data_IF_173164279359
#
_entry.id   IF_173164279359
#
_cell.length_a   1.000
_cell.length_b   1.000
_cell.length_c   1.000
_cell.angle_alpha   90.00
_cell.angle_beta   90.00
_cell.angle_gamma   90.00
#
_symmetry.space_group_name_H-M   'P 1'
#
loop_
_entity.id
_entity.type
_entity.pdbx_description
1 polymer ?
#
# COMPACT_ATOMS: atom_id res chain seq x y z
N UNK A 1 -11.61 -7.24 33.74
CA UNK A 1 -11.74 -6.25 33.30
C UNK A 1 -12.14 -6.97 31.95
N UNK A 2 -13.48 -6.77 31.02
CA UNK A 2 -13.75 -7.06 29.51
C UNK A 2 -13.80 -5.82 28.77
N UNK A 3 -13.02 -5.77 27.75
CA UNK A 3 -12.70 -4.65 26.65
C UNK A 3 -13.74 -4.88 25.96
N UNK A 4 -14.49 -4.44 25.12
CA UNK A 4 -15.11 -4.50 23.64
C UNK A 4 -14.35 -3.47 22.88
N UNK A 5 -13.94 -4.19 22.10
CA UNK A 5 -12.86 -3.55 21.06
C UNK A 5 -14.35 -3.39 19.86
N UNK A 6 -14.48 -2.13 19.73
CA UNK A 6 -15.54 -1.75 18.74
C UNK A 6 -14.65 -0.92 17.37
N UNK A 7 -14.97 -1.24 16.27
CA UNK A 7 -14.50 -0.57 15.27
C UNK A 7 -15.43 0.08 14.45
N UNK A 8 -15.36 1.79 14.48
CA UNK A 8 -16.24 2.39 13.79
C UNK A 8 -15.80 3.43 13.35
N UNK A 9 -16.12 3.64 11.67
CA UNK A 9 -16.20 4.43 10.53
C UNK A 9 -16.90 5.55 11.05
N UNK A 10 -16.11 6.64 9.85
CA UNK A 10 -16.77 8.28 9.86
C UNK A 10 -16.93 8.39 8.49
N UNK A 11 -18.02 9.02 8.03
CA UNK A 11 -18.22 9.38 6.81
C UNK A 11 -17.57 10.46 6.24
N UNK A 12 -16.79 10.62 5.16
CA UNK A 12 -16.28 11.79 4.58
C UNK A 12 -17.26 12.55 3.51
N UNK A 13 -17.67 13.94 4.31
CA UNK A 13 -18.09 15.01 2.78
C UNK A 13 -18.84 15.61 4.10
N UNK A 14 -19.60 15.79 4.94
CA UNK A 14 -20.22 16.71 5.40
C UNK A 14 -19.11 17.97 6.29
N UNK A 15 -18.91 19.17 5.01
CA UNK A 15 -18.52 20.06 5.51
C UNK A 15 -20.04 20.80 6.13
N UNK A 16 -19.46 20.91 7.77
CA UNK A 16 -20.02 22.14 8.99
C UNK A 16 -20.03 23.40 8.17
N UNK A 17 -21.44 24.04 7.49
CA UNK A 17 -21.11 25.11 7.42
C UNK A 17 -21.66 25.99 8.46
N UNK A 18 -20.59 26.18 9.02
CA UNK A 18 -20.71 27.34 10.68
C UNK A 18 -21.46 28.33 10.10
N UNK A 19 -22.73 29.18 9.78
CA UNK A 19 -23.48 30.48 9.97
C UNK A 19 -23.98 30.60 11.35
N UNK A 20 -22.97 31.61 12.03
CA UNK A 20 -23.38 32.44 13.31
C UNK A 20 -24.65 32.44 13.85
N UNK A 21 -24.35 32.38 15.59
CA UNK A 21 -25.04 33.47 16.78
C UNK A 21 -26.38 32.91 17.05
N UNK A 22 -25.73 32.55 18.56
CA UNK A 22 -26.34 32.85 20.01
C UNK A 22 -27.59 32.49 20.50
N UNK A 23 -26.94 32.53 22.15
CA UNK A 23 -27.87 31.95 22.95
C UNK A 23 -28.73 30.69 23.86
N UNK A 24 -27.74 30.47 24.85
CA UNK A 24 -28.51 30.26 26.01
C UNK A 24 -28.78 28.83 26.40
N UNK A 25 -28.43 28.59 27.48
CA UNK A 25 -29.01 28.09 28.18
C UNK A 25 -28.26 26.24 28.37
N UNK A 26 -27.78 26.37 29.73
CA UNK A 26 -26.86 24.74 30.30
C UNK A 26 -28.34 24.03 30.61
N UNK A 27 -28.18 22.78 30.59
CA UNK A 27 -28.88 21.75 30.73
C UNK A 27 -28.43 20.40 30.87
N UNK A 28 -27.92 20.23 32.14
CA UNK A 28 -27.93 18.80 32.63
C UNK A 28 -28.82 17.76 32.53
N UNK A 29 -28.20 16.66 31.85
CA UNK A 29 -29.39 15.52 31.76
C UNK A 29 -28.85 14.13 32.36
N UNK A 30 -28.92 13.61 33.33
CA UNK A 30 -28.77 11.95 33.50
C UNK A 30 -29.98 11.34 33.49
N UNK A 31 -29.71 10.28 32.67
CA UNK A 31 -30.79 9.13 32.88
C UNK A 31 -30.29 8.18 32.83
N UNK A 32 -29.74 7.06 33.63
CA UNK A 32 -29.31 5.74 33.80
C UNK A 32 -31.20 5.04 33.91
N UNK A 33 -30.82 3.78 32.38
CA UNK A 33 -31.22 2.62 33.01
C UNK A 33 -31.83 1.66 32.01
N UNK A 34 -30.65 0.61 31.93
CA UNK A 34 -31.29 -0.87 31.55
C UNK A 34 -32.53 -1.59 30.70
N UNK A 35 -31.45 -1.93 29.83
CA UNK A 35 -32.60 -3.33 29.29
C UNK A 35 -33.62 -3.88 28.71
N UNK A 36 -33.62 -4.03 27.15
CA UNK A 36 -34.26 -5.05 26.72
C UNK A 36 -34.50 -5.05 25.45
N UNK A 37 -33.96 -6.32 24.12
CA UNK A 37 -34.10 -6.70 23.21
C UNK A 37 -33.93 -5.89 21.59
N UNK A 38 -33.26 -6.40 20.80
CA UNK A 38 -33.90 -7.11 20.25
C UNK A 38 -32.60 -7.54 18.95
N UNK A 39 -32.88 -8.61 18.12
CA UNK A 39 -32.22 -9.06 16.99
C UNK A 39 -32.51 -8.16 15.98
N UNK A 40 -31.54 -7.60 15.28
CA UNK A 40 -31.39 -6.79 13.73
C UNK A 40 -31.21 -7.35 13.01
N UNK A 41 -31.78 -7.73 12.27
CA UNK A 41 -31.05 -8.54 10.68
C UNK A 41 -30.46 -6.62 9.81
N UNK A 42 -29.26 -6.26 9.99
CA UNK A 42 -28.76 -4.57 9.14
C UNK A 42 -28.48 -5.25 7.81
N UNK A 43 -29.38 -5.33 6.65
CA UNK A 43 -28.88 -5.08 5.43
C UNK A 43 -28.17 -3.10 5.16
N UNK A 44 -26.88 -3.84 4.90
CA UNK A 44 -25.87 -2.43 4.67
C UNK A 44 -25.73 -2.74 3.30
N UNK A 45 -26.43 -1.19 2.98
CA UNK A 45 -25.87 -0.11 1.65
C UNK A 45 -24.64 0.10 1.75
N UNK A 46 -24.10 -0.23 -0.01
CA UNK A 46 -22.54 0.43 -0.09
C UNK A 46 -22.18 1.74 0.80
N UNK A 47 -21.46 2.07 1.62
CA UNK A 47 -20.80 3.06 1.70
C UNK A 47 -19.12 3.06 1.59
N UNK A 48 -17.98 3.60 1.17
CA UNK A 48 -17.06 3.53 0.87
C UNK A 48 -16.21 4.04 2.60
N UNK A 49 -16.07 3.19 3.28
CA UNK A 49 -15.00 3.51 4.66
C UNK A 49 -13.60 3.26 4.44
N UNK A 50 -12.60 4.41 5.10
CA UNK A 50 -11.57 3.73 5.20
C UNK A 50 -11.11 3.75 6.51
N UNK A 51 -10.62 2.19 7.20
CA UNK A 51 -10.39 1.99 8.49
C UNK A 51 -9.27 3.19 9.25
N UNK A 52 -9.49 3.75 9.91
CA UNK A 52 -8.17 3.97 11.17
C UNK A 52 -8.47 3.66 12.31
N UNK A 53 -6.99 3.83 12.89
CA UNK A 53 -6.89 3.73 14.38
C UNK A 53 -6.62 4.99 14.69
N UNK A 54 -7.38 5.76 15.63
CA UNK A 54 -7.14 7.25 16.94
C UNK A 54 -7.38 6.56 17.82
N UNK A 55 -6.18 6.80 18.13
CA UNK A 55 -5.68 7.29 19.79
C UNK A 55 -5.69 8.40 19.90
N UNK A 56 -6.44 9.35 19.85
CA UNK A 56 -5.76 10.81 20.00
C UNK A 56 -4.99 10.45 21.36
N UNK A 57 -4.26 11.89 21.72
CA UNK A 57 -4.06 12.49 23.14
C UNK A 57 -4.25 13.52 23.23
N UNK A 58 -4.81 14.51 23.87
CA UNK A 58 -5.09 15.84 24.59
C UNK A 58 -4.33 16.80 23.55
N UNK A 59 -5.05 17.81 22.92
CA UNK A 59 -4.61 18.60 22.00
C UNK A 59 -3.81 19.78 22.26
N UNK A 60 -2.99 19.54 23.35
CA UNK A 60 -1.96 20.35 23.77
C UNK A 60 -0.51 20.98 23.48
N UNK A 61 -0.01 19.73 22.79
CA UNK A 61 1.29 19.52 22.48
C UNK A 61 1.37 19.52 20.73
N UNK A 62 1.74 20.49 20.23
CA UNK A 62 1.72 20.36 18.73
C UNK A 62 1.93 22.21 18.35
N UNK A 63 2.96 22.50 19.25
CA UNK A 63 3.49 23.80 19.01
C UNK A 63 4.86 24.08 19.10
N UNK A 64 5.96 23.16 19.68
CA UNK A 64 7.24 23.53 19.87
C UNK A 64 8.27 22.12 19.63
N UNK A 65 8.59 22.40 18.33
CA UNK A 65 10.01 21.62 17.78
C UNK A 65 10.13 21.11 16.90
N UNK A 66 10.37 22.27 15.80
CA UNK A 66 10.34 21.99 14.09
C UNK A 66 11.59 21.55 14.22
N UNK A 67 12.15 20.57 14.06
CA UNK A 67 13.23 19.64 13.69
C UNK A 67 13.76 19.57 12.45
N UNK A 68 14.06 20.23 11.38
CA UNK A 68 14.25 19.92 10.05
C UNK A 68 15.67 18.78 10.07
N UNK A 69 15.41 17.27 9.82
CA UNK A 69 16.23 16.83 9.31
C UNK A 69 16.09 16.52 7.80
N UNK A 70 17.29 17.33 7.31
CA UNK A 70 17.66 17.41 5.41
C UNK A 70 18.55 16.23 5.31
N UNK A 71 17.52 15.49 4.86
CA UNK A 71 18.69 13.91 4.68
C UNK A 71 19.35 14.27 3.57
N UNK A 72 20.62 14.27 4.02
CA UNK A 72 21.46 14.25 2.53
C UNK A 72 21.82 13.13 2.04
N UNK A 73 21.51 12.17 0.72
CA UNK A 73 21.15 11.01 0.16
C UNK A 73 23.04 10.81 0.02
N UNK A 74 23.78 10.11 0.54
CA UNK A 74 24.82 8.98 0.33
C UNK A 74 24.45 7.99 -0.41
N UNK A 75 25.07 8.29 -1.56
CA UNK A 75 24.93 6.89 -2.01
C UNK A 75 26.10 6.13 -1.43
N UNK A 76 25.65 5.23 -0.01
CA UNK A 76 26.54 4.34 0.38
C UNK A 76 26.14 2.69 -0.24
N UNK A 77 27.02 2.33 -1.56
CA UNK A 77 26.97 0.92 -1.75
C UNK A 77 27.84 0.59 -1.02
N UNK A 78 27.34 -0.43 0.14
CA UNK A 78 28.01 -1.69 0.98
C UNK A 78 26.74 -2.42 1.73
N UNK A 79 26.60 -3.32 1.72
CA UNK A 79 24.95 -4.43 1.40
C UNK A 79 25.18 -5.05 2.54
N UNK A 80 25.26 -4.46 3.76
CA UNK A 80 25.00 -4.91 5.14
C UNK A 80 24.21 -3.37 5.81
N UNK A 81 24.89 -2.51 5.83
CA UNK A 81 24.61 -1.23 6.33
C UNK A 81 23.23 -0.73 5.48
N UNK A 82 23.34 -1.36 4.60
CA UNK A 82 21.55 -0.59 3.73
C UNK A 82 20.65 -1.00 4.54
N UNK A 83 20.57 -2.53 4.52
CA UNK A 83 19.72 -3.49 5.16
C UNK A 83 18.79 -3.11 6.45
N UNK A 84 19.40 -2.83 7.02
CA UNK A 84 19.02 -1.70 8.14
C UNK A 84 18.52 -0.67 8.51
N UNK A 85 19.36 0.29 7.94
CA UNK A 85 18.68 1.80 7.39
C UNK A 85 17.20 1.38 6.45
N UNK A 86 17.24 0.78 5.55
CA UNK A 86 15.84 0.27 4.98
C UNK A 86 14.97 0.16 5.93
N UNK A 87 15.15 -1.27 6.81
CA UNK A 87 14.21 -1.88 7.60
C UNK A 87 13.62 -0.53 8.44
N UNK A 88 14.81 0.28 9.30
CA UNK A 88 14.11 0.94 10.42
C UNK A 88 13.61 2.34 9.43
N UNK A 89 13.70 3.26 8.24
CA UNK A 89 13.00 3.97 7.50
C UNK A 89 11.79 3.01 7.15
N UNK A 90 11.75 1.62 6.35
CA UNK A 90 10.14 1.28 5.68
C UNK A 90 9.07 1.13 7.08
N UNK A 91 9.53 0.97 8.57
CA UNK A 91 9.08 0.81 9.73
C UNK A 91 8.57 1.93 10.14
N UNK A 92 9.27 3.15 10.39
CA UNK A 92 8.77 4.53 10.17
C UNK A 92 7.66 5.05 9.36
N UNK A 93 8.21 4.29 7.83
CA UNK A 93 6.68 4.76 7.10
C UNK A 93 5.61 4.36 6.62
N UNK A 94 5.53 2.96 6.54
CA UNK A 94 4.76 2.18 6.33
C UNK A 94 4.07 1.74 7.71
N UNK A 95 4.77 1.97 8.92
CA UNK A 95 3.73 1.75 10.29
C UNK A 95 3.69 2.75 11.29
N UNK A 96 4.16 3.85 11.22
CA UNK A 96 4.33 4.82 11.65
C UNK A 96 5.49 4.95 13.01
N UNK A 97 4.93 5.46 14.34
CA UNK A 97 5.69 5.74 15.23
C UNK A 97 6.09 4.57 15.79
N UNK A 98 7.39 4.58 16.72
CA UNK A 98 8.21 3.66 17.70
C UNK A 98 6.77 2.65 18.47
N UNK A 99 5.59 3.28 18.95
CA UNK A 99 4.37 2.96 19.41
C UNK A 99 3.86 1.71 18.43
N UNK A 100 3.48 2.30 17.67
CA UNK A 100 2.79 1.34 16.52
C UNK A 100 3.45 0.35 16.12
N UNK A 101 5.14 0.19 16.20
CA UNK A 101 5.94 -0.28 16.02
C UNK A 101 5.93 -1.94 17.33
N UNK A 102 5.97 -1.35 18.31
CA UNK A 102 6.17 -2.31 19.12
C UNK A 102 4.57 -2.65 19.56
N UNK A 103 3.64 -2.27 19.57
CA UNK A 103 2.16 -2.81 19.91
C UNK A 103 2.21 -3.76 18.56
N UNK A 104 2.48 -3.92 17.41
CA UNK A 104 3.04 -4.89 16.50
C UNK A 104 3.57 -6.22 16.66
N UNK A 105 4.85 -6.11 17.31
CA UNK A 105 5.62 -6.74 17.97
C UNK A 105 5.31 -7.20 18.98
N UNK A 106 3.51 -7.15 19.54
CA UNK A 106 3.56 -7.38 21.18
C UNK A 106 2.15 -8.87 20.55
N UNK A 107 1.77 -9.06 19.06
CA UNK A 107 1.24 -9.55 18.51
C UNK A 107 1.56 -10.91 18.87
N UNK A 108 0.91 -12.26 19.42
CA UNK A 108 0.86 -13.59 19.84
C UNK A 108 0.63 -14.17 17.89
N UNK A 109 1.89 -14.39 17.32
CA UNK A 109 1.81 -14.62 15.49
C UNK A 109 1.13 -16.05 15.53
N UNK A 110 1.30 -17.07 16.20
CA UNK A 110 1.26 -17.95 16.44
C UNK A 110 -0.58 -18.68 16.90
N UNK A 111 -1.12 -18.39 17.75
CA UNK A 111 -2.43 -18.01 18.32
C UNK A 111 -3.23 -17.01 17.23
N UNK A 112 -2.52 -16.58 16.36
CA UNK A 112 -3.56 -15.32 15.19
C UNK A 112 -3.36 -16.63 14.10
N UNK A 113 -2.51 -17.19 14.17
CA UNK A 113 -2.51 -18.23 12.50
C UNK A 113 -3.36 -19.17 13.04
N UNK A 114 -3.46 -19.83 14.35
CA UNK A 114 -4.15 -20.79 14.58
C UNK A 114 -5.70 -20.44 14.78
N UNK A 115 -5.77 -19.20 15.17
CA UNK A 115 -7.50 -18.51 14.66
C UNK A 115 -8.02 -18.53 13.49
N UNK A 116 -7.55 -18.15 12.57
CA UNK A 116 -7.19 -18.36 10.74
C UNK A 116 -7.73 -19.67 10.38
N UNK A 117 -6.44 -20.44 10.68
CA UNK A 117 -6.80 -21.86 10.83
C UNK A 117 -8.36 -22.27 10.71
N UNK A 118 -8.69 -22.25 12.17
CA UNK A 118 -10.05 -22.64 13.03
C UNK A 118 -11.26 -21.63 12.12
N UNK A 119 -10.75 -20.52 11.21
CA UNK A 119 -12.06 -19.91 11.37
C UNK A 119 -12.04 -19.94 9.14
N UNK A 120 -11.39 -20.03 8.45
CA UNK A 120 -11.50 -20.27 6.82
C UNK A 120 -10.31 -21.01 6.30
N UNK A 121 -11.23 -22.12 6.22
CA UNK A 121 -10.54 -23.92 5.34
C UNK A 121 -10.19 -23.27 3.91
N UNK A 122 -10.77 -22.34 3.50
CA UNK A 122 -10.50 -21.91 1.79
C UNK A 122 -9.53 -21.00 1.77
N UNK A 123 -9.02 -19.93 2.89
CA UNK A 123 -8.10 -19.03 2.84
C UNK A 123 -6.74 -19.70 3.07
N UNK A 124 -6.71 -20.86 4.24
CA UNK A 124 -5.78 -21.48 4.30
C UNK A 124 -4.75 -21.89 3.49
N UNK A 125 -6.37 -23.11 2.40
CA UNK A 125 -5.38 -23.32 1.53
C UNK A 125 -5.21 -22.31 0.08
N UNK A 126 -5.45 -21.55 -0.24
CA UNK A 126 -4.96 -20.91 -1.20
C UNK A 126 -3.70 -19.96 -0.66
N UNK A 127 -3.90 -19.81 0.90
CA UNK A 127 -2.37 -19.40 1.36
C UNK A 127 -1.36 -20.95 0.88
N UNK A 128 -1.27 -22.00 1.19
CA UNK A 128 -0.99 -23.17 1.20
C UNK A 128 -0.36 -23.30 -0.41
N UNK A 129 -1.21 -22.73 -1.19
CA UNK A 129 -1.16 -23.05 -2.95
C UNK A 129 -0.01 -21.72 -3.22
N UNK A 130 0.09 -20.65 -2.81
CA UNK A 130 0.39 -19.23 -3.01
C UNK A 130 2.25 -19.30 -2.19
N UNK A 131 2.42 -19.60 -0.80
CA UNK A 131 3.47 -19.62 -0.46
C UNK A 131 4.73 -20.13 -1.20
N UNK A 132 4.21 -21.71 -1.98
CA UNK A 132 5.63 -22.06 -2.27
C UNK A 132 5.98 -21.16 -4.18
N UNK A 133 4.76 -20.64 -4.09
CA UNK A 133 4.98 -19.49 -5.71
C UNK A 133 5.89 -17.98 -5.19
N UNK A 134 6.33 -18.22 -4.09
CA UNK A 134 6.42 -17.19 -3.57
C UNK A 134 7.29 -16.39 -3.73
N UNK A 135 8.88 -17.28 -4.68
CA UNK A 135 10.08 -17.41 -4.22
C UNK A 135 11.38 -17.11 -3.34
N UNK A 136 10.38 -17.62 -1.63
CA UNK A 136 10.88 -18.05 -1.13
C UNK A 136 11.49 -19.71 -1.21
N UNK A 137 12.73 -19.97 -0.74
CA UNK A 137 13.23 -21.28 -1.06
C UNK A 137 13.41 -22.02 0.02
N UNK A 138 13.88 -21.54 1.12
CA UNK A 138 13.96 -22.25 3.03
C UNK A 138 12.77 -22.30 3.63
N UNK A 139 12.63 -23.55 3.87
CA UNK A 139 11.68 -24.39 4.46
C UNK A 139 11.26 -23.43 5.39
N UNK A 140 12.07 -22.87 6.13
CA UNK A 140 11.31 -21.97 7.27
C UNK A 140 11.42 -20.98 7.19
N UNK A 141 11.74 -20.13 6.15
CA UNK A 141 10.95 -19.20 5.68
C UNK A 141 9.82 -18.80 4.49
N UNK A 142 9.36 -20.20 4.39
CA UNK A 142 8.00 -20.46 4.36
C UNK A 142 7.34 -20.50 4.98
N UNK A 143 7.50 -21.25 6.23
CA UNK A 143 7.05 -21.49 7.15
C UNK A 143 6.47 -19.98 7.69
N UNK A 144 7.55 -18.93 7.92
CA UNK A 144 7.47 -17.57 8.66
C UNK A 144 6.26 -17.26 7.82
N UNK A 145 6.58 -16.75 6.13
CA UNK A 145 5.61 -16.29 5.57
C UNK A 145 4.53 -16.89 5.65
N UNK A 146 4.01 -18.28 6.16
CA UNK A 146 2.79 -18.76 6.28
C UNK A 146 2.23 -18.21 7.15
N UNK A 147 2.81 -18.25 8.74
CA UNK A 147 2.72 -17.53 9.54
C UNK A 147 1.94 -15.71 9.35
N UNK A 148 2.72 -15.20 8.73
CA UNK A 148 2.72 -13.83 8.58
C UNK A 148 1.07 -13.48 7.98
N UNK A 149 1.19 -14.45 6.59
CA UNK A 149 -0.17 -14.19 5.96
C UNK A 149 -1.19 -15.07 6.61
N UNK A 150 -1.35 -15.86 7.62
CA UNK A 150 -2.46 -16.26 8.47
C UNK A 150 -2.83 -15.50 9.63
N UNK A 151 -1.61 -14.94 10.51
CA UNK A 151 -1.95 -14.09 10.97
C UNK A 151 -2.49 -12.29 10.71
N UNK A 152 -2.43 -12.12 9.49
CA UNK A 152 -3.32 -11.13 8.92
C UNK A 152 -4.51 -11.32 8.76
N UNK A 153 -4.81 -12.44 8.04
CA UNK A 153 -6.34 -12.88 7.62
C UNK A 153 -7.03 -13.24 9.59
N UNK A 154 -6.51 -13.35 10.39
CA UNK A 154 -6.82 -13.18 11.57
C UNK A 154 -7.24 -11.77 11.79
N UNK A 155 -6.40 -11.03 11.90
CA UNK A 155 -6.64 -9.57 12.16
C UNK A 155 -7.63 -8.92 11.21
N UNK A 156 -7.76 -8.90 9.72
CA UNK A 156 -8.18 -8.39 8.66
C UNK A 156 -9.33 -9.30 7.91
N UNK A 157 -10.91 -8.75 7.83
CA UNK A 157 -11.92 -9.16 7.73
C UNK A 157 -12.06 -9.47 6.13
N UNK A 158 -10.89 -8.46 5.59
CA UNK A 158 -11.14 -9.25 4.33
C UNK A 158 -10.16 -10.13 3.56
N UNK A 159 -9.67 -11.07 4.78
CA UNK A 159 -8.31 -12.19 4.57
C UNK A 159 -7.73 -11.59 3.33
N UNK A 160 -7.56 -12.89 2.46
CA UNK A 160 -6.25 -13.13 1.95
C UNK A 160 -6.65 -12.94 0.60
N UNK A 161 -5.89 -11.61 -0.14
CA UNK A 161 -5.98 -11.73 -1.63
C UNK A 161 -4.59 -12.62 -2.28
N UNK A 162 -4.50 -12.78 -3.52
CA UNK A 162 -3.42 -13.44 -4.59
C UNK A 162 -2.48 -11.95 -4.49
N UNK A 163 -1.09 -12.75 -4.24
CA UNK A 163 0.03 -11.45 -5.00
C UNK A 163 0.16 -11.28 -2.79
N UNK A 164 -0.40 -11.29 -2.00
CA UNK A 164 0.00 -10.38 -0.91
C UNK A 164 1.13 -11.50 -0.48
N UNK A 165 1.49 -12.91 -1.10
CA UNK A 165 2.31 -13.66 -0.53
C UNK A 165 3.95 -12.94 -0.96
N UNK A 166 3.95 -12.75 -2.30
CA UNK A 166 4.94 -11.80 -3.32
C UNK A 166 5.37 -10.65 -2.52
N UNK A 167 4.42 -9.96 -1.68
CA UNK A 167 4.78 -8.38 -1.04
C UNK A 167 5.10 -9.16 -0.21
N UNK A 168 4.80 -9.61 0.91
CA UNK A 168 4.75 -10.56 2.73
C UNK A 168 6.70 -11.01 2.19
N UNK A 169 6.52 -11.74 1.07
CA UNK A 169 8.32 -12.50 0.78
C UNK A 169 9.04 -11.51 1.00
N UNK A 170 8.74 -10.50 0.04
CA UNK A 170 9.69 -9.12 -0.46
C UNK A 170 10.04 -8.71 0.86
N UNK A 171 8.70 -8.49 1.85
CA UNK A 171 8.99 -7.46 3.28
C UNK A 171 10.05 -8.43 3.75
N UNK A 172 9.56 -9.83 4.10
CA UNK A 172 10.63 -11.33 4.93
C UNK A 172 11.86 -10.53 4.40
N UNK A 173 12.11 -10.55 3.22
CA UNK A 173 13.98 -10.63 3.07
C UNK A 173 14.41 -9.31 3.36
N UNK A 174 13.71 -8.25 3.79
CA UNK A 174 14.49 -7.04 4.32
C UNK A 174 14.22 -7.15 5.82
N UNK A 175 13.12 -7.48 6.23
CA UNK A 175 12.86 -7.89 7.86
C UNK A 175 13.75 -8.90 8.73
N UNK A 176 14.54 -9.74 7.93
CA UNK A 176 15.37 -10.64 8.35
C UNK A 176 16.14 -10.66 9.29
N UNK A 177 17.29 -9.31 9.38
CA UNK A 177 17.97 -8.86 10.16
C UNK A 177 17.29 -7.97 11.31
N UNK A 178 16.27 -8.28 11.59
CA UNK A 178 15.63 -7.35 12.90
C UNK A 178 15.39 -8.78 13.91
N UNK A 179 15.40 -7.96 14.87
CA UNK A 179 14.96 -8.84 16.04
C UNK A 179 13.23 -10.13 16.28
N UNK A 180 12.48 -8.84 15.47
CA UNK A 180 11.44 -9.58 15.45
C UNK A 180 10.88 -9.58 13.72
N UNK A 181 11.19 -10.11 12.59
CA UNK A 181 11.52 -10.43 11.76
C UNK A 181 10.04 -10.43 10.81
N UNK A 182 9.23 -11.30 11.47
CA UNK A 182 7.82 -11.75 11.27
C UNK A 182 6.57 -10.60 11.21
N UNK A 183 6.91 -9.95 12.33
CA UNK A 183 6.19 -8.86 13.07
C UNK A 183 5.94 -7.49 12.30
N UNK A 184 7.39 -7.25 11.99
CA UNK A 184 8.02 -5.90 11.77
C UNK A 184 7.51 -6.25 10.14
N UNK A 185 7.52 -7.48 9.23
CA UNK A 185 6.81 -7.92 7.98
C UNK A 185 5.28 -7.38 7.88
N UNK A 186 4.41 -8.41 9.30
CA UNK A 186 3.07 -8.33 9.11
C UNK A 186 3.03 -6.93 9.32
N UNK A 187 3.18 -5.84 9.84
CA UNK A 187 2.97 -4.86 10.08
C UNK A 187 2.73 -3.81 9.42
N UNK A 188 4.33 -4.19 8.21
CA UNK A 188 4.69 -3.06 6.80
C UNK A 188 3.70 -3.49 6.10
N UNK A 189 3.47 -5.50 6.15
CA UNK A 189 1.98 -5.67 4.73
C UNK A 189 0.42 -4.96 5.28
N UNK A 190 0.66 -4.21 6.30
CA UNK A 190 -0.60 -3.27 6.57
C UNK A 190 -0.57 -2.10 5.69
N UNK A 191 0.73 -1.44 5.99
CA UNK A 191 1.07 -0.22 5.44
C UNK A 191 1.14 -0.29 3.51
N UNK A 192 1.63 -1.47 3.53
CA UNK A 192 1.98 -0.90 1.79
C UNK A 192 0.20 -2.06 1.16
N UNK A 193 -0.68 -2.52 1.84
CA UNK A 193 -1.35 -3.11 1.31
C UNK A 193 -3.05 -1.98 1.19
N UNK A 194 -2.37 -0.69 1.84
CA UNK A 194 -3.25 0.63 2.40
C UNK A 194 -2.75 1.59 1.02
N UNK A 195 -1.57 1.30 0.65
CA UNK A 195 -1.15 2.30 -0.45
C UNK A 195 -2.00 1.86 -1.66
N UNK A 196 -2.22 0.47 -1.91
CA UNK A 196 -3.11 0.68 -3.19
C UNK A 196 -4.68 -0.15 -2.74
N UNK A 197 -4.75 0.15 -1.62
CA UNK A 197 -6.11 -0.57 -1.33
C UNK A 197 -7.23 -0.20 -1.94
N UNK A 198 -7.07 0.67 -3.14
CA UNK A 198 -8.31 0.21 -3.89
C UNK A 198 -8.31 -0.23 -5.44
N UNK A 199 -7.16 -0.47 -5.65
CA UNK A 199 -6.52 -1.36 -6.58
C UNK A 199 -6.82 -3.09 -6.44
N UNK A 200 -6.97 -3.46 -5.63
CA UNK A 200 -7.47 -4.73 -4.46
C UNK A 200 -8.76 -4.91 -4.93
N UNK A 201 -8.87 -5.79 -5.58
CA UNK A 201 -10.40 -6.86 -5.87
C UNK A 201 -10.66 -7.50 -4.45
N UNK A 202 -11.22 -7.30 -3.68
CA UNK A 202 -11.72 -8.15 -2.32
C UNK A 202 -13.14 -9.03 -2.93
N UNK A 203 -13.52 -9.04 -4.11
CA UNK A 203 -14.49 -9.94 -4.32
C UNK A 203 -14.28 -10.06 -5.94
N UNK A 204 -15.43 -11.14 -6.48
CA UNK A 204 -15.07 -11.18 -8.34
C UNK A 204 -16.18 -10.25 -8.80
N UNK A 205 -17.16 -9.82 -7.75
CA UNK A 205 -17.85 -8.84 -8.38
C UNK A 205 -17.53 -7.33 -7.63
N UNK A 206 -16.06 -6.86 -7.96
CA UNK A 206 -16.03 -5.56 -7.05
C UNK A 206 -15.55 -4.91 -8.42
N UNK A 207 -16.14 -3.71 -8.67
CA UNK A 207 -16.19 -2.90 -10.24
C UNK A 207 -15.30 -1.55 -9.71
N UNK A 208 -15.00 -1.00 -8.25
CA UNK A 208 -14.26 -0.37 -7.66
C UNK A 208 -12.45 -0.37 -8.33
N UNK A 209 -12.24 -1.51 -7.95
CA UNK A 209 -10.72 -1.54 -8.76
C UNK A 209 -10.78 -0.98 -9.78
N UNK A 210 -11.50 -1.89 -10.90
CA UNK A 210 -11.53 -1.54 -12.47
C UNK A 210 -11.54 -0.16 -13.28
N UNK A 211 -13.03 0.95 -12.37
CA UNK A 211 -13.04 2.05 -12.22
C UNK A 211 -11.80 2.83 -11.23
N UNK A 212 -10.94 2.47 -10.28
CA UNK A 212 -10.31 2.70 -10.01
C UNK A 212 -9.20 2.85 -11.11
N UNK A 213 -8.46 1.87 -11.62
CA UNK A 213 -7.60 1.64 -12.54
C UNK A 213 -7.15 2.84 -13.70
N UNK A 214 -8.75 2.86 -14.27
CA UNK A 214 -8.93 3.55 -15.44
C UNK A 214 -8.61 4.83 -14.75
N UNK A 215 -9.09 5.10 -13.60
CA UNK A 215 -8.91 6.94 -13.32
C UNK A 215 -6.67 6.99 -13.29
N UNK A 216 -6.73 5.76 -12.59
CA UNK A 216 -5.15 5.66 -12.56
C UNK A 216 -4.16 6.20 -14.31
N UNK A 217 -5.00 5.32 -14.59
CA UNK A 217 -4.21 5.00 -16.65
C UNK A 217 -4.25 6.04 -17.03
N UNK A 218 -5.98 6.85 -16.94
CA UNK A 218 -6.22 7.81 -17.70
C UNK A 218 -4.81 9.42 -16.43
N UNK A 219 -4.84 8.99 -16.02
CA UNK A 219 -3.65 10.47 -15.00
C UNK A 219 -2.22 10.22 -15.54
N UNK A 220 -1.41 8.76 -16.30
CA UNK A 220 -0.61 8.38 -16.10
C UNK A 220 -0.28 8.65 -17.64
N UNK A 221 -1.65 8.47 -18.60
CA UNK A 221 -1.55 8.49 -19.93
C UNK A 221 -1.26 10.41 -20.36
N UNK A 222 -2.03 10.95 -19.37
CA UNK A 222 -1.94 12.52 -19.09
C UNK A 222 -0.16 13.03 -18.89
N UNK A 223 0.00 12.43 -17.59
CA UNK A 223 1.73 12.88 -17.34
C UNK A 223 2.43 12.57 -18.63
N UNK A 224 2.31 10.87 -19.11
CA UNK A 224 3.01 10.91 -20.42
C UNK A 224 3.26 11.94 -21.61
N UNK A 225 1.97 12.17 -21.53
CA UNK A 225 1.56 12.85 -23.04
C UNK A 225 2.10 14.32 -22.53
N UNK A 226 1.93 14.61 -21.61
CA UNK A 226 2.58 16.32 -21.51
C UNK A 226 4.13 16.45 -21.32
N UNK A 227 4.74 15.04 -20.65
CA UNK A 227 5.96 14.93 -21.44
C UNK A 227 6.80 14.89 -22.56
N UNK A 228 6.54 13.90 -23.12
CA UNK A 228 6.22 12.99 -24.20
C UNK A 228 4.87 13.16 -25.55
N UNK A 229 4.57 14.40 -26.28
CA UNK A 229 3.44 14.28 -26.56
C UNK A 229 3.19 13.58 -28.17
N UNK A 230 4.16 13.21 -28.26
CA UNK A 230 4.39 11.79 -29.79
C UNK A 230 4.00 10.64 -29.41
N UNK A 231 3.81 10.46 -27.81
CA UNK A 231 2.98 8.91 -27.13
C UNK A 231 1.69 8.88 -27.23
N UNK A 232 1.00 10.01 -27.38
CA UNK A 232 -0.38 10.64 -26.51
C UNK A 232 -0.88 9.38 -27.67
N UNK A 233 -1.32 9.90 -28.96
CA UNK A 233 -2.03 8.52 -29.65
C UNK A 233 -1.96 7.18 -29.65
N UNK A 234 -0.51 6.76 -29.38
CA UNK A 234 -0.21 5.43 -29.12
C UNK A 234 -0.76 4.54 -27.96
N UNK A 235 -0.34 5.56 -26.59
CA UNK A 235 -0.79 5.26 -25.35
C UNK A 235 -2.04 5.16 -25.36
N UNK A 236 -2.77 5.91 -26.33
CA UNK A 236 -4.25 5.98 -26.16
C UNK A 236 -4.97 4.22 -26.55
N UNK A 237 -4.09 3.65 -27.66
CA UNK A 237 -4.65 3.02 -27.92
C UNK A 237 -4.24 1.21 -27.31
N UNK A 238 -3.96 1.58 -25.82
CA UNK A 238 -3.47 0.67 -25.07
C UNK A 238 -4.06 0.97 -23.24
N UNK A 239 -5.12 1.67 -23.26
CA UNK A 239 -5.37 1.91 -22.11
C UNK A 239 -6.00 0.70 -21.51
N UNK A 240 -6.74 0.19 -22.51
CA UNK A 240 -6.76 -1.25 -21.50
C UNK A 240 -6.12 -2.29 -21.02
N UNK A 241 -4.87 -2.05 -21.55
CA UNK A 241 -3.70 -3.05 -21.04
C UNK A 241 -3.29 -2.35 -19.95
N UNK A 242 -3.32 -1.19 -19.95
CA UNK A 242 -2.51 -0.60 -19.01
C UNK A 242 -3.86 -0.36 -17.49
N UNK A 243 -4.95 -0.32 -17.56
CA UNK A 243 -5.63 -0.66 -16.71
C UNK A 243 -5.70 -2.31 -16.04
N UNK A 244 -5.24 -3.17 -16.52
CA UNK A 244 -4.92 -4.71 -16.42
C UNK A 244 -3.83 -4.44 -15.79
N UNK A 245 -2.55 -3.92 -15.92
CA UNK A 245 -1.69 -3.77 -15.51
C UNK A 245 -1.53 -3.00 -14.39
N UNK A 246 -1.61 -2.12 -14.37
CA UNK A 246 -2.35 -1.65 -12.91
C UNK A 246 -2.62 -2.56 -11.58
N UNK A 247 -4.01 -2.71 -12.21
CA UNK A 247 -4.41 -3.96 -11.18
C UNK A 247 -3.66 -5.10 -10.82
N UNK A 248 -2.74 -5.60 -11.43
CA UNK A 248 -1.80 -6.62 -11.58
C UNK A 248 0.00 -6.18 -10.78
N UNK A 249 0.27 -5.07 -10.92
CA UNK A 249 1.62 -4.51 -10.68
C UNK A 249 1.36 -3.87 -9.49
N UNK A 250 0.46 -2.64 -9.56
CA UNK A 250 0.33 -1.86 -8.63
C UNK A 250 -0.58 -2.05 -7.43
N UNK A 251 -1.28 -2.74 -7.34
CA UNK A 251 -1.73 -3.44 -6.22
C UNK A 251 -1.09 -4.48 -5.41
N UNK A 252 -0.05 -5.43 -6.47
CA UNK A 252 1.03 -5.55 -5.43
C UNK A 252 2.47 -4.83 -5.13
N UNK A 253 2.42 -3.46 -5.59
CA UNK A 253 3.53 -2.32 -5.36
C UNK A 253 4.95 -3.05 -6.27
N UNK A 254 4.19 -3.61 -7.67
CA UNK A 254 5.73 -3.85 -8.34
C UNK A 254 6.32 -4.91 -8.01
N UNK A 255 5.99 -5.65 -7.29
CA UNK A 255 6.36 -6.90 -6.95
C UNK A 255 6.96 -8.06 -8.32
N UNK A 256 5.70 -7.96 -8.71
CA UNK A 256 5.62 -9.20 -10.05
C UNK A 256 5.84 -8.29 -11.50
N UNK A 257 7.02 -6.85 -11.41
CA UNK A 257 7.31 -5.91 -12.49
C UNK A 257 8.95 -5.68 -12.52
N UNK A 258 9.65 -5.58 -11.47
CA UNK A 258 11.20 -5.42 -11.06
C UNK A 258 11.63 -6.73 -10.35
N UNK A 259 12.62 -6.59 -11.06
CA UNK A 259 13.66 -7.86 -10.33
C UNK A 259 13.60 -7.20 -9.03
N UNK A 260 13.81 -8.79 -7.80
CA UNK A 260 13.80 -8.63 -6.71
C UNK A 260 14.94 -7.95 -6.06
N UNK A 261 16.32 -8.09 -7.02
CA UNK A 261 16.98 -7.39 -6.32
C UNK A 261 16.80 -5.72 -6.42
N UNK A 262 16.10 -5.47 -7.90
CA UNK A 262 16.34 -3.84 -7.67
C UNK A 262 14.83 -3.10 -7.11
N UNK A 263 14.07 -4.04 -6.94
CA UNK A 263 12.54 -3.76 -6.15
C UNK A 263 13.23 -2.37 -5.16
N UNK A 264 13.91 -2.63 -4.33
CA UNK A 264 14.35 -2.18 -3.07
C UNK A 264 14.05 -0.39 -3.17
N UNK A 265 15.26 -0.36 -4.88
CA UNK A 265 15.03 1.19 -4.70
C UNK A 265 13.73 1.39 -5.41
N UNK A 266 12.66 0.91 -5.79
CA UNK A 266 11.92 1.77 -6.32
C UNK A 266 10.37 1.51 -4.94
N UNK A 267 10.88 0.36 -3.97
CA UNK A 267 10.47 0.90 -2.65
C UNK A 267 10.67 2.03 -1.68
N UNK A 268 12.54 2.39 -1.91
CA UNK A 268 12.78 2.97 -0.86
C UNK A 268 11.91 4.91 -1.52
N UNK A 269 11.50 4.79 -3.16
CA UNK A 269 10.87 5.66 -2.95
C UNK A 269 9.27 5.85 -2.97
N UNK A 270 8.99 4.86 -3.00
CA UNK A 270 7.14 4.98 -3.14
C UNK A 270 7.11 5.04 -1.41
N UNK A 271 7.40 4.48 -1.06
CA UNK A 271 7.65 4.35 0.67
C UNK A 271 8.12 5.61 1.36
N UNK A 272 8.73 6.50 0.56
CA UNK A 272 8.95 7.66 1.60
C UNK A 272 8.03 8.50 1.96
N UNK A 273 8.15 8.57 3.43
CA UNK A 273 7.28 10.03 4.36
C UNK A 273 7.51 11.27 3.52
N UNK A 274 6.06 12.13 3.18
CA UNK A 274 6.25 13.55 2.99
C UNK A 274 4.70 13.71 3.55
N UNK A 275 5.44 14.95 4.83
CA UNK A 275 4.49 15.23 5.85
C UNK A 275 2.58 15.75 5.57
N UNK A 276 2.61 16.19 4.39
CA UNK A 276 1.15 15.90 3.32
C UNK A 276 0.49 14.57 3.04
N UNK A 277 -0.39 13.89 4.48
CA UNK A 277 -0.99 13.69 4.59
C UNK A 277 -2.06 13.48 3.75
N UNK A 278 -2.14 12.68 2.47
CA UNK A 278 -3.53 11.60 2.20
C UNK A 278 -3.80 11.08 0.97
N UNK A 279 -2.53 11.62 -0.36
CA UNK A 279 -3.21 10.92 -1.50
C UNK A 279 -2.29 10.66 -1.90
N UNK A 280 -0.36 10.74 -1.71
CA UNK A 280 0.65 10.42 -2.47
C UNK A 280 1.10 9.46 -3.02
N UNK A 281 0.94 8.87 -2.18
CA UNK A 281 1.87 7.54 -2.20
C UNK A 281 1.24 6.35 -3.42
N UNK A 282 -0.71 6.50 -3.93
CA UNK A 282 -0.95 6.07 -4.88
C UNK A 282 -0.60 6.55 -6.27
N UNK A 283 -0.09 7.93 -5.90
CA UNK A 283 0.18 9.09 -7.10
C UNK A 283 1.54 8.54 -7.14
N UNK A 284 2.87 8.14 -6.32
CA UNK A 284 4.38 7.58 -6.43
C UNK A 284 4.12 6.03 -7.02
N UNK A 285 2.98 5.45 -6.89
CA UNK A 285 3.29 4.49 -7.73
C UNK A 285 2.79 4.97 -9.37
N UNK A 286 1.90 5.95 -9.73
CA UNK A 286 1.72 5.85 -10.71
C UNK A 286 3.08 6.59 -11.35
N UNK A 287 3.53 7.12 -10.76
CA UNK A 287 4.66 8.44 -11.21
C UNK A 287 5.86 7.01 -11.51
N UNK A 288 6.31 6.00 -10.97
CA UNK A 288 7.22 4.83 -11.11
C UNK A 288 6.71 4.59 -11.84
N UNK A 289 5.27 4.01 -12.60
CA UNK A 289 5.30 3.55 -13.77
C UNK A 289 4.91 4.54 -15.29
N UNK A 290 4.44 5.41 -15.14
CA UNK A 290 4.71 6.98 -15.63
C UNK A 290 6.09 6.78 -16.48
N UNK A 291 6.90 6.77 -15.46
CA UNK A 291 8.40 6.61 -15.58
C UNK A 291 9.13 5.68 -16.47
N UNK A 292 8.69 4.16 -16.15
CA UNK A 292 8.93 3.36 -16.72
C UNK A 292 8.32 3.33 -18.59
N UNK A 293 7.77 3.81 -18.46
CA UNK A 293 6.78 3.76 -19.71
C UNK A 293 7.81 4.86 -20.79
N UNK A 294 7.97 5.98 -20.21
CA UNK A 294 8.62 6.87 -20.39
C UNK A 294 10.25 6.66 -21.18
N UNK A 295 11.00 6.02 -19.90
CA UNK A 295 11.98 5.54 -20.26
C UNK A 295 12.21 4.18 -21.58
N UNK A 296 11.55 4.03 -21.91
CA UNK A 296 10.71 2.41 -22.83
C UNK A 296 10.46 3.64 -23.92
N UNK A 297 10.40 4.50 -24.29
CA UNK A 297 9.29 5.37 -25.38
C UNK A 297 9.98 5.26 -27.01
N UNK A 298 10.98 4.09 -26.90
CA UNK A 298 11.47 3.70 -28.31
C UNK A 298 10.32 2.49 -28.38
N UNK A 299 9.94 1.31 -27.54
CA UNK A 299 9.34 0.91 -27.72
C UNK A 299 8.07 1.15 -28.47
N UNK A 300 7.07 2.48 -28.31
CA UNK A 300 5.72 2.60 -28.19
C UNK A 300 5.71 3.51 -29.64
N UNK A 301 7.26 4.23 -29.57
CA UNK A 301 7.15 5.07 -30.99
C UNK A 301 7.56 4.59 -32.38
N UNK A 302 8.32 2.98 -32.19
CA UNK A 302 8.61 2.45 -33.35
C UNK A 302 8.31 1.18 -33.36
N UNK A 303 7.51 0.23 -32.15
CA UNK A 303 7.04 -1.26 -32.63
C UNK A 303 5.81 -0.53 -32.97
N UNK A 304 5.32 -1.60 -33.92
CA UNK A 304 4.21 -1.86 -35.26
C UNK A 304 2.97 -2.02 -34.28
N UNK A 305 3.04 -2.76 -33.41
CA UNK A 305 2.04 -3.85 -32.96
C UNK A 305 2.26 -3.39 -31.15
N UNK A 306 0.81 -2.69 -30.65
CA UNK A 306 0.66 -2.04 -29.27
C UNK A 306 0.88 -3.00 -28.04
N UNK A 307 0.04 -4.34 -28.17
CA UNK A 307 0.43 -5.18 -27.22
C UNK A 307 1.47 -6.21 -27.31
N UNK A 308 2.40 -6.51 -28.76
CA UNK A 308 3.40 -7.06 -28.46
C UNK A 308 4.10 -6.28 -27.67
N UNK A 309 4.61 -4.79 -28.41
CA UNK A 309 5.26 -4.04 -27.34
C UNK A 309 4.94 -4.04 -25.57
N UNK A 310 3.55 -3.93 -25.38
CA UNK A 310 3.19 -4.05 -23.97
C UNK A 310 3.97 -5.17 -23.51
N UNK A 311 3.41 -6.53 -23.96
CA UNK A 311 4.65 -7.60 -23.35
C UNK A 311 5.98 -7.41 -23.26
N UNK A 312 6.73 -6.78 -24.43
CA UNK A 312 8.03 -6.63 -24.71
C UNK A 312 8.34 -5.65 -23.31
N UNK A 313 7.59 -4.51 -22.71
CA UNK A 313 7.78 -3.49 -22.19
C UNK A 313 7.86 -4.37 -20.42
N UNK A 314 7.27 -4.99 -20.37
CA UNK A 314 6.89 -6.26 -19.15
C UNK A 314 7.64 -6.56 -19.01
N UNK A 315 8.77 -7.90 -19.56
CA UNK A 315 9.73 -8.66 -19.59
C UNK A 315 10.52 -7.75 -19.36
N UNK A 316 11.06 -5.72 -20.11
CA UNK A 316 12.49 -5.16 -19.81
C UNK A 316 12.56 -4.88 -18.56
N UNK A 317 11.12 -4.83 -18.06
CA UNK A 317 11.35 -3.91 -16.58
C UNK A 317 11.67 -4.81 -15.77
N UNK A 318 11.12 -6.18 -15.81
CA UNK A 318 11.67 -7.38 -14.92
C UNK A 318 13.13 -7.36 -15.24
N UNK A 319 14.07 -7.01 -16.07
CA UNK A 319 15.28 -7.28 -16.46
C UNK A 319 15.90 -6.35 -16.30
N UNK A 320 15.59 -4.85 -15.68
CA UNK A 320 16.13 -3.66 -15.51
C UNK A 320 17.15 -3.94 -14.39
N UNK A 321 18.69 -3.35 -14.57
CA UNK A 321 19.61 -3.03 -13.48
C UNK A 321 19.20 -2.21 -12.58
N UNK A 322 19.78 -2.19 -11.55
CA UNK A 322 19.59 -0.96 -10.35
C UNK A 322 19.80 0.89 -11.24
N UNK A 323 20.58 0.74 -11.99
CA UNK A 323 21.34 2.11 -12.71
C UNK A 323 20.32 2.54 -13.19
N UNK A 324 18.81 1.79 -14.07
CA UNK A 324 17.82 2.00 -14.74
C UNK A 324 16.78 2.35 -14.10
N UNK A 325 16.29 1.43 -12.97
CA UNK A 325 15.38 1.82 -11.68
C UNK A 325 16.05 2.94 -11.19
N UNK A 326 17.37 3.34 -10.97
CA UNK A 326 17.56 4.92 -10.49
C UNK A 326 16.96 6.09 -11.32
N UNK A 327 17.22 5.93 -12.89
CA UNK A 327 16.47 6.65 -13.80
C UNK A 327 15.17 6.57 -13.59
N UNK A 328 14.46 5.35 -13.58
CA UNK A 328 12.85 5.03 -13.16
C UNK A 328 12.43 6.32 -12.23
N UNK A 329 13.16 6.68 -10.60
CA UNK A 329 13.34 6.81 -9.88
C UNK A 329 13.08 8.47 -9.88
N UNK A 330 14.60 8.85 -10.32
CA UNK A 330 14.41 10.35 -10.38
C UNK A 330 13.44 10.57 -12.05
N UNK A 331 13.28 9.94 -12.87
CA UNK A 331 11.83 10.43 -13.85
C UNK A 331 10.79 10.78 -12.80
N UNK A 332 10.76 9.69 -12.08
CA UNK A 332 9.21 9.36 -11.16
C UNK A 332 9.20 10.52 -9.84
N UNK A 333 10.33 11.13 -9.90
CA UNK A 333 10.26 12.06 -8.77
C UNK A 333 10.32 13.79 -9.75
N UNK A 334 10.78 13.66 -10.78
CA UNK A 334 10.64 15.06 -11.88
C UNK A 334 9.52 14.84 -12.13
N UNK A 335 8.09 13.91 -12.56
CA UNK A 335 6.60 13.58 -12.75
C UNK A 335 6.10 14.40 -11.51
N UNK A 336 6.33 13.64 -10.14
CA UNK A 336 5.42 14.54 -9.05
C UNK A 336 5.94 16.00 -9.00
N UNK A 337 7.00 16.25 -9.43
CA UNK A 337 7.48 18.11 -9.24
C UNK A 337 6.46 18.38 -10.25
N UNK A 338 6.35 17.96 -11.74
CA UNK A 338 5.20 18.75 -12.47
C UNK A 338 3.93 18.47 -11.96
N UNK A 339 3.45 17.52 -11.36
CA UNK A 339 2.37 17.71 -10.79
C UNK A 339 2.04 18.41 -9.51
N UNK A 340 3.19 19.39 -8.68
CA UNK A 340 2.88 19.63 -8.00
C UNK A 340 2.99 21.39 -8.47
N UNK A 341 2.71 21.42 -9.37
CA UNK A 341 2.94 22.74 -10.37
C UNK A 341 2.24 23.11 -11.26
N UNK A 342 0.85 21.87 -11.32
CA UNK A 342 -0.32 22.34 -12.12
C UNK A 342 -1.36 22.10 -11.21
#
# INVERSE_FOLDING_TARGET
MKYVIAVGFHKLGETVNQTKSAKGGAKKILCEHNSFLKTTHIFWRREIYKPFVIVAPSQDILQKNRVYFRWHFMHVTETGADTMFRRRRWLACLVGDHRSVEEARQLNLDQLAEKCLRSSTHTVDQIDIDVPRSGVVLKEEKLSLRRVLMAWCALNEFGYVQGMNLIAAALLKYMREGRYPEHDALACLSGVMALNAGLLPFHMEDEEPMKLASVVVSKMWLQVSVVEPSLQQQLLQILDLFEIACLRIMSVCFVTFFSPDTLHVVWDYVFENDDSADDKTSSRCRHVFSSAVLLQKKLWLFGEDAKQNFVIFEATCGLMDEQQIVKIVDLAKYLERLEKYN
#
